data_IF_124527473217
#
_entry.id   IF_124527473217
#
_cell.length_a   1.000
_cell.length_b   1.000
_cell.length_c   1.000
_cell.angle_alpha   90.00
_cell.angle_beta   90.00
_cell.angle_gamma   90.00
#
_symmetry.space_group_name_H-M   'P 1'
#
loop_
_entity.id
_entity.type
_entity.pdbx_description
1 polymer ?
#
# COMPACT_ATOMS: atom_id res chain seq x y z
N UNK A 1 -8.38 21.68 6.13
CA UNK A 1 -7.86 22.06 7.35
C UNK A 1 -7.42 21.06 8.45
N UNK A 2 -8.50 20.26 8.38
CA UNK A 2 -8.39 19.12 9.96
C UNK A 2 -7.84 18.47 10.45
N UNK A 3 -6.81 17.71 9.16
CA UNK A 3 -6.19 16.50 8.82
C UNK A 3 -5.10 17.42 9.15
N UNK A 4 -4.05 18.39 8.56
CA UNK A 4 -2.85 18.58 8.94
C UNK A 4 -2.80 19.20 10.12
N UNK A 5 -4.21 19.65 11.23
CA UNK A 5 -3.69 20.11 12.62
C UNK A 5 -3.75 18.90 13.30
N UNK A 6 -4.51 17.75 12.90
CA UNK A 6 -4.21 16.50 13.97
C UNK A 6 -2.78 15.93 14.14
N UNK A 7 -2.40 16.02 12.34
CA UNK A 7 -0.93 15.29 12.05
C UNK A 7 0.37 16.23 13.04
N UNK A 8 -0.32 17.24 13.01
CA UNK A 8 0.75 18.48 13.90
C UNK A 8 0.91 18.35 15.46
N UNK A 9 0.05 17.85 16.01
CA UNK A 9 -0.52 17.64 17.51
C UNK A 9 -0.34 16.68 18.03
N UNK A 10 -0.32 15.36 17.46
CA UNK A 10 -0.26 13.97 17.70
C UNK A 10 1.68 13.93 17.64
N UNK A 11 2.39 14.97 16.69
CA UNK A 11 3.82 15.13 17.00
C UNK A 11 4.07 16.48 17.95
N UNK A 12 3.55 16.82 18.51
CA UNK A 12 4.00 17.66 19.60
C UNK A 12 4.91 17.08 20.53
N UNK A 13 4.55 16.49 21.54
CA UNK A 13 4.52 15.39 22.57
C UNK A 13 6.13 14.96 22.33
N UNK A 14 5.99 14.25 20.84
CA UNK A 14 7.42 13.65 20.44
C UNK A 14 8.51 14.74 19.55
N UNK A 15 7.80 15.85 19.45
CA UNK A 15 8.96 16.82 19.37
C UNK A 15 9.89 17.64 20.14
N UNK A 16 8.58 17.89 21.14
CA UNK A 16 9.44 17.94 22.50
C UNK A 16 10.47 17.53 23.04
N UNK A 17 10.06 15.92 23.33
CA UNK A 17 11.17 14.95 23.36
C UNK A 17 12.43 14.55 22.66
N UNK A 18 12.31 15.28 21.09
CA UNK A 18 13.41 15.12 20.61
C UNK A 18 13.57 13.10 19.90
N UNK A 19 12.37 12.79 19.97
CA UNK A 19 12.15 11.16 19.91
C UNK A 19 10.79 10.88 19.45
N UNK A 20 10.68 10.09 18.58
CA UNK A 20 9.23 9.30 18.31
C UNK A 20 9.36 8.41 16.92
N UNK A 21 8.38 7.48 16.77
CA UNK A 21 8.15 6.96 14.95
C UNK A 21 7.05 6.78 14.91
N UNK A 22 6.67 7.03 13.66
CA UNK A 22 5.21 7.25 13.11
C UNK A 22 5.78 5.90 12.16
N UNK A 23 4.94 4.79 12.08
CA UNK A 23 4.62 3.75 11.11
C UNK A 23 3.44 3.98 10.24
N UNK A 24 3.28 4.08 8.99
CA UNK A 24 2.69 4.28 8.13
C UNK A 24 1.80 3.11 7.32
N UNK A 25 1.30 2.18 7.60
CA UNK A 25 0.65 1.08 6.70
C UNK A 25 0.41 1.30 5.32
N UNK A 26 1.23 1.60 4.01
CA UNK A 26 0.98 1.30 2.78
C UNK A 26 0.47 0.39 2.19
N UNK A 27 0.82 0.32 1.30
CA UNK A 27 0.76 -0.86 0.28
C UNK A 27 1.27 -1.20 -0.53
N UNK A 28 2.05 -2.61 -1.51
CA UNK A 28 2.40 -2.31 -2.55
C UNK A 28 1.92 -1.32 -3.85
N UNK A 29 0.23 -1.24 -3.62
CA UNK A 29 -0.56 -0.37 -4.59
C UNK A 29 -0.73 1.19 -4.34
N UNK A 30 0.73 1.34 -3.39
CA UNK A 30 1.14 2.61 -3.03
C UNK A 30 2.21 3.39 -4.61
N UNK A 31 2.76 1.86 -4.91
CA UNK A 31 3.56 2.03 -6.05
C UNK A 31 3.51 1.47 -7.54
N UNK A 32 2.42 0.90 -8.05
CA UNK A 32 1.77 0.78 -8.83
C UNK A 32 0.43 0.47 -9.15
N UNK A 33 -0.86 0.52 -10.20
CA UNK A 33 -2.00 0.17 -9.65
C UNK A 33 -2.62 -0.66 -10.90
N UNK A 34 -3.42 -1.32 -10.62
CA UNK A 34 -4.05 -2.37 -11.91
C UNK A 34 -5.83 -1.94 -11.49
N UNK A 35 -6.30 -2.46 -12.69
CA UNK A 35 -7.67 -2.25 -12.92
C UNK A 35 -8.71 -2.60 -11.97
N UNK A 36 -9.39 -1.75 -11.47
CA UNK A 36 -10.48 -1.79 -10.58
C UNK A 36 -9.91 -1.35 -8.96
N UNK A 37 -8.58 -0.96 -9.31
CA UNK A 37 -8.05 -0.85 -7.62
C UNK A 37 -7.39 1.18 -7.68
N UNK A 38 -8.35 1.94 -8.88
CA UNK A 38 -7.82 3.20 -9.03
C UNK A 38 -7.60 4.12 -7.92
N UNK A 39 -8.76 3.92 -7.50
CA UNK A 39 -8.94 5.00 -6.04
C UNK A 39 -8.18 4.12 -4.89
N UNK A 40 -8.29 2.79 -4.55
CA UNK A 40 -7.24 2.57 -3.62
C UNK A 40 -5.68 3.20 -3.55
N UNK A 41 -5.42 2.78 -4.90
CA UNK A 41 -4.01 3.10 -4.90
C UNK A 41 -3.52 4.65 -5.43
N UNK A 42 -4.39 5.04 -5.48
CA UNK A 42 -4.06 6.88 -5.30
C UNK A 42 -4.43 7.55 -4.09
N UNK A 43 -5.18 6.88 -3.20
CA UNK A 43 -4.82 6.67 -2.08
C UNK A 43 -3.67 6.41 -0.64
N UNK A 44 -3.10 5.24 -1.73
CA UNK A 44 -1.70 4.52 -0.95
C UNK A 44 -0.47 5.68 -1.37
N UNK A 45 -0.71 5.99 -2.92
CA UNK A 45 0.60 6.81 -3.74
C UNK A 45 0.12 8.29 -2.87
N UNK A 46 -0.69 8.96 -2.68
CA UNK A 46 -0.99 9.51 -1.56
C UNK A 46 -0.08 10.05 -0.16
N UNK A 47 -1.04 8.31 0.43
CA UNK A 47 0.22 8.04 1.89
C UNK A 47 1.66 7.75 1.67
N UNK A 48 1.77 7.32 0.73
CA UNK A 48 3.56 7.25 0.13
C UNK A 48 4.46 8.94 0.04
N UNK A 49 3.70 9.54 -0.70
CA UNK A 49 4.09 10.91 -0.91
C UNK A 49 4.02 12.07 0.02
N UNK A 50 2.60 12.02 1.01
CA UNK A 50 3.00 12.72 2.42
C UNK A 50 3.58 11.90 3.59
N UNK A 51 4.36 10.63 3.41
CA UNK A 51 5.17 9.92 3.79
C UNK A 51 6.73 10.45 4.18
N UNK A 52 6.81 10.36 2.88
CA UNK A 52 8.37 11.44 2.24
C UNK A 52 8.15 12.69 2.96
N UNK A 53 7.29 13.32 2.37
CA UNK A 53 7.46 14.44 3.36
C UNK A 53 7.44 14.93 4.88
N UNK A 54 6.92 14.16 5.21
CA UNK A 54 6.94 13.81 6.66
C UNK A 54 7.97 13.76 7.34
N UNK A 55 8.85 12.59 6.79
CA UNK A 55 9.88 12.28 6.92
C UNK A 55 11.02 13.30 6.92
N UNK A 56 11.08 13.74 6.25
CA UNK A 56 12.30 15.09 5.51
C UNK A 56 11.85 16.35 6.67
N UNK A 57 10.38 16.40 6.87
CA UNK A 57 10.33 17.67 7.51
C UNK A 57 10.24 17.44 9.30
N UNK A 58 10.19 16.27 9.44
CA UNK A 58 10.36 15.93 10.93
C UNK A 58 12.05 15.14 11.47
N UNK A 59 12.95 15.37 10.43
CA UNK A 59 14.39 15.00 10.56
C UNK A 59 14.66 15.35 11.89
N UNK A 60 14.89 16.95 11.57
CA UNK A 60 15.01 17.76 12.74
C UNK A 60 14.95 17.80 13.99
N UNK A 61 14.09 17.34 14.23
CA UNK A 61 13.55 16.84 15.24
C UNK A 61 13.36 15.17 16.16
N UNK A 62 14.61 14.72 15.73
CA UNK A 62 14.62 13.70 15.84
C UNK A 62 13.37 12.70 15.57
N UNK A 63 12.49 13.23 14.94
CA UNK A 63 11.51 12.00 14.82
C UNK A 63 11.84 11.05 13.21
N UNK A 64 11.03 9.89 13.41
CA UNK A 64 11.29 8.73 12.29
C UNK A 64 10.04 8.68 11.86
N UNK A 65 9.84 8.51 9.95
CA UNK A 65 8.82 8.32 9.21
C UNK A 65 8.89 6.93 8.61
N UNK A 66 8.40 5.73 9.04
CA UNK A 66 8.64 4.38 8.50
C UNK A 66 7.02 4.19 7.94
N UNK A 67 7.34 3.53 6.02
CA UNK A 67 6.39 2.84 5.64
C UNK A 67 6.25 1.43 5.63
N UNK A 68 5.06 0.75 5.93
CA UNK A 68 5.14 -0.53 5.81
C UNK A 68 4.52 -0.82 4.15
N UNK A 69 4.98 -1.71 3.27
CA UNK A 69 4.18 -1.55 2.13
C UNK A 69 4.08 -3.54 2.01
N UNK A 70 2.97 -3.84 2.50
CA UNK A 70 2.49 -4.73 2.64
C UNK A 70 2.20 -5.28 0.72
N UNK A 71 2.12 -6.72 0.51
CA UNK A 71 1.85 -7.16 -0.86
C UNK A 71 0.21 -7.95 -0.27
N UNK A 72 0.55 -8.65 -1.30
CA UNK A 72 -1.45 -9.40 -0.85
C UNK A 72 -1.24 -10.28 0.72
N UNK A 73 -1.99 -9.98 1.35
CA UNK A 73 -2.03 -10.42 2.88
C UNK A 73 -3.45 -10.96 2.68
N UNK A 74 -3.54 -12.19 3.28
CA UNK A 74 -4.56 -13.13 3.93
C UNK A 74 -5.87 -12.10 4.89
N UNK A 75 -6.69 -11.33 4.69
CA UNK A 75 -7.20 -10.29 5.85
C UNK A 75 -8.86 -10.55 5.04
N UNK A 76 -9.90 -9.96 5.76
CA UNK A 76 -11.07 -9.64 5.46
C UNK A 76 -11.07 -8.36 4.36
N UNK A 77 -10.11 -7.90 4.10
CA UNK A 77 -10.20 -6.91 3.14
C UNK A 77 -10.63 -7.36 1.28
N UNK A 78 -10.21 -8.99 1.14
CA UNK A 78 -10.73 -9.31 0.11
C UNK A 78 -12.01 -9.17 0.45
N UNK A 79 -12.90 -9.50 0.79
CA UNK A 79 -14.14 -9.40 0.70
C UNK A 79 -15.10 -8.60 0.87
N UNK A 80 -14.25 -7.31 1.55
CA UNK A 80 -14.52 -5.53 1.05
C UNK A 80 -14.53 -5.86 -0.55
N UNK A 81 -13.26 -6.06 -0.92
CA UNK A 81 -13.12 -6.06 -2.28
C UNK A 81 -13.72 -6.76 -3.47
N UNK A 82 -14.09 -7.82 -3.11
CA UNK A 82 -15.27 -8.56 -3.76
C UNK A 82 -16.18 -7.58 -3.84
N UNK A 83 -16.44 -7.56 -2.92
CA UNK A 83 -18.47 -6.59 -2.46
C UNK A 83 -18.43 -5.80 -3.89
N UNK A 84 -17.04 -4.92 -3.76
CA UNK A 84 -17.07 -3.89 -4.74
C UNK A 84 -16.51 -3.89 -6.31
N UNK A 85 -16.01 -4.95 -6.01
CA UNK A 85 -15.93 -5.41 -7.83
C UNK A 85 -17.39 -6.14 -8.39
N UNK A 86 -18.00 -6.76 -7.17
CA UNK A 86 -19.65 -7.20 -7.85
C UNK A 86 -20.15 -6.29 -8.45
N UNK A 87 -20.38 -5.43 -7.02
CA UNK A 87 -21.19 -4.10 -7.51
C UNK A 87 -20.87 -3.69 -8.96
N UNK A 88 -19.73 -3.69 -9.67
CA UNK A 88 -19.54 -2.90 -10.88
C UNK A 88 -19.47 -4.08 -12.00
N UNK A 89 -19.20 -5.59 -12.00
CA UNK A 89 -19.94 -6.58 -13.14
C UNK A 89 -20.70 -6.76 -12.84
N UNK A 90 -21.96 -6.26 -12.88
CA UNK A 90 -23.93 -5.91 -13.58
C UNK A 90 -23.74 -4.95 -14.66
N UNK A 91 -22.22 -4.01 -14.33
CA UNK A 91 -21.99 -3.33 -16.07
C UNK A 91 -21.93 -3.80 -17.13
N UNK A 92 -22.75 -3.80 -17.88
CA UNK A 92 -23.21 -4.11 -19.46
C UNK A 92 -21.45 -4.18 -20.44
N UNK A 93 -20.84 -2.97 -19.91
CA UNK A 93 -19.54 -3.04 -20.53
C UNK A 93 -18.42 -3.17 -19.69
N UNK A 94 -18.53 -2.91 -18.58
CA UNK A 94 -16.79 -3.16 -17.73
C UNK A 94 -17.41 -4.10 -17.48
N UNK A 95 -18.53 -5.11 -16.69
CA UNK A 95 -18.75 -6.55 -15.79
C UNK A 95 -17.89 -7.26 -16.44
N UNK A 96 -17.95 -7.68 -17.71
CA UNK A 96 -16.82 -9.12 -17.89
C UNK A 96 -15.81 -8.41 -17.78
N UNK A 97 -14.61 -7.79 -17.85
CA UNK A 97 -13.78 -7.09 -17.42
C UNK A 97 -13.52 -7.10 -16.11
N UNK A 98 -14.76 -6.60 -14.66
CA UNK A 98 -14.42 -7.04 -13.70
C UNK A 98 -14.86 -7.87 -13.16
N UNK A 99 -15.56 -9.28 -13.64
CA UNK A 99 -15.22 -10.06 -13.30
C UNK A 99 -14.24 -11.35 -13.24
N UNK A 100 -13.47 -11.03 -14.51
CA UNK A 100 -11.70 -11.31 -14.41
C UNK A 100 -10.93 -10.52 -13.55
N UNK A 101 -10.82 -9.70 -13.51
CA UNK A 101 -10.05 -8.58 -12.66
C UNK A 101 -10.58 -9.65 -10.64
N UNK A 102 -11.78 -9.67 -10.26
CA UNK A 102 -12.22 -10.04 -9.30
C UNK A 102 -11.26 -11.59 -9.36
N UNK A 103 -11.71 -12.40 -10.16
CA UNK A 103 -11.34 -13.77 -10.06
C UNK A 103 -9.53 -13.63 -10.11
N UNK A 104 -8.84 -12.82 -10.88
CA UNK A 104 -7.66 -12.53 -10.69
C UNK A 104 -6.98 -11.94 -9.40
N UNK A 105 -7.75 -11.58 -8.59
CA UNK A 105 -7.49 -11.08 -7.01
C UNK A 105 -7.44 -11.74 -5.76
N UNK A 106 -8.94 -12.92 -6.14
CA UNK A 106 -9.33 -13.81 -5.23
C UNK A 106 -8.19 -14.72 -5.16
N UNK A 107 -7.74 -15.08 -6.57
CA UNK A 107 -6.39 -16.31 -6.42
C UNK A 107 -5.11 -15.86 -6.22
N UNK A 108 -5.19 -14.43 -5.94
CA UNK A 108 -3.74 -13.72 -5.45
C UNK A 108 -4.03 -13.69 -3.88
N UNK A 109 -5.39 -12.87 -3.20
CA UNK A 109 -5.47 -12.99 -1.97
C UNK A 109 -5.41 -14.22 -0.97
N UNK A 110 -5.71 -15.71 -1.95
CA UNK A 110 -5.98 -17.15 -1.56
C UNK A 110 -4.11 -17.38 -1.14
N UNK A 111 -3.15 -16.76 -1.99
CA UNK A 111 -1.85 -17.29 -2.38
C UNK A 111 -1.13 -16.33 -1.20
N UNK A 112 -1.63 -15.30 -0.81
CA UNK A 112 -1.04 -14.03 -0.15
C UNK A 112 0.07 -14.98 1.19
N UNK A 113 0.25 -13.83 1.65
CA UNK A 113 0.92 -14.09 3.16
C UNK A 113 -0.14 -13.48 4.36
N UNK A 114 0.53 -14.14 5.55
CA UNK A 114 -0.85 -14.12 6.55
C UNK A 114 -0.49 -12.54 7.21
N UNK A 115 -1.52 -12.26 7.80
CA UNK A 115 -1.44 -10.80 8.67
C UNK A 115 -0.02 -10.96 9.62
N UNK A 116 0.44 -11.97 10.64
CA UNK A 116 0.95 -11.77 11.57
C UNK A 116 2.42 -11.48 11.14
N UNK A 117 2.76 -11.71 9.24
CA UNK A 117 4.04 -11.40 8.90
C UNK A 117 3.87 -9.67 8.87
N UNK A 118 3.05 -9.06 8.13
CA UNK A 118 3.19 -8.05 8.89
C UNK A 118 3.21 -7.01 9.93
N UNK A 119 2.49 -7.90 10.95
CA UNK A 119 2.84 -7.20 12.42
C UNK A 119 4.06 -7.46 12.78
N UNK A 120 4.93 -8.53 12.74
CA UNK A 120 6.27 -8.72 12.70
C UNK A 120 7.31 -7.60 11.90
N UNK A 121 6.73 -7.50 11.13
CA UNK A 121 7.50 -6.39 10.11
C UNK A 121 7.41 -4.91 10.98
N UNK A 122 6.01 -4.52 11.22
CA UNK A 122 5.87 -3.22 12.05
C UNK A 122 6.47 -3.11 13.60
N UNK A 123 6.55 -4.10 13.97
CA UNK A 123 7.22 -4.53 15.82
C UNK A 123 8.96 -4.37 15.00
N UNK A 124 9.34 -5.05 13.88
CA UNK A 124 10.81 -4.74 13.49
C UNK A 124 11.26 -3.71 13.40
N UNK A 125 10.57 -2.89 12.57
CA UNK A 125 10.25 -1.51 12.07
C UNK A 125 10.76 -0.43 13.54
N UNK A 126 9.79 -1.25 14.40
CA UNK A 126 9.49 -0.09 15.77
C UNK A 126 10.63 -0.31 16.48
N UNK A 127 11.15 -1.74 16.92
CA UNK A 127 12.14 -1.60 17.74
C UNK A 127 13.62 -1.56 17.35
N UNK A 128 14.05 -1.87 16.17
CA UNK A 128 15.29 -1.46 15.65
C UNK A 128 15.95 0.37 15.84
N UNK A 129 16.86 0.38 16.17
CA UNK A 129 17.62 1.81 16.41
C UNK A 129 17.60 2.72 15.54
N UNK A 130 17.84 1.96 13.87
CA UNK A 130 18.00 2.29 12.26
C UNK A 130 17.25 2.14 11.92
N UNK A 131 15.81 2.82 11.70
CA UNK A 131 14.78 2.10 10.86
C UNK A 131 14.96 2.31 9.36
N UNK A 132 15.05 1.56 8.61
CA UNK A 132 14.62 1.88 6.80
C UNK A 132 13.49 2.78 7.02
N UNK A 133 13.45 3.91 5.88
CA UNK A 133 12.54 4.49 4.99
C UNK A 133 11.33 3.51 4.83
N UNK A 134 11.47 1.94 4.51
CA UNK A 134 10.53 1.15 3.84
C UNK A 134 10.51 0.21 4.18
N UNK A 135 9.86 -0.71 4.27
CA UNK A 135 9.11 -1.92 5.04
C UNK A 135 8.49 -3.08 3.96
N UNK A 136 8.87 -3.65 2.74
CA UNK A 136 8.06 -4.34 2.05
C UNK A 136 7.92 -5.53 2.74
N UNK A 137 7.07 -5.96 2.80
CA UNK A 137 6.36 -7.63 3.55
C UNK A 137 5.33 -8.18 2.23
N UNK A 138 5.40 -9.64 2.31
CA UNK A 138 4.78 -10.39 1.80
C UNK A 138 5.17 -10.63 0.29
N UNK A 139 4.75 -11.63 -0.23
CA UNK A 139 5.28 -12.53 -1.24
C UNK A 139 4.90 -11.09 -2.45
N UNK A 140 5.63 -11.73 -3.19
CA UNK A 140 5.55 -10.59 -4.60
C UNK A 140 6.14 -8.71 -4.23
N UNK A 141 5.91 -9.21 -3.04
CA UNK A 141 6.07 -7.49 -3.10
C UNK A 141 7.16 -6.95 -3.43
N UNK A 142 8.50 -7.14 -3.11
CA UNK A 142 9.57 -7.12 -3.95
C UNK A 142 9.84 -6.98 -5.84
N UNK A 143 9.03 -7.95 -6.15
CA UNK A 143 9.05 -8.26 -7.91
C UNK A 143 8.03 -6.94 -8.21
N UNK A 144 6.73 -6.41 -7.61
CA UNK A 144 6.43 -5.57 -7.98
C UNK A 144 6.74 -3.87 -7.87
N UNK A 145 8.05 -4.17 -7.07
CA UNK A 145 8.56 -3.11 -7.25
C UNK A 145 9.31 -2.39 -8.25
N UNK A 146 9.89 -3.63 -8.81
CA UNK A 146 10.68 -4.16 -10.16
C UNK A 146 9.96 -3.22 -11.20
N UNK A 147 8.55 -3.12 -10.95
CA UNK A 147 7.78 -2.64 -11.94
C UNK A 147 8.20 -0.94 -12.57
N UNK A 148 8.82 -0.67 -11.70
CA UNK A 148 9.26 0.78 -11.98
C UNK A 148 9.92 1.22 -12.87
N UNK A 149 10.61 0.42 -13.34
CA UNK A 149 12.35 0.33 -14.22
C UNK A 149 11.63 -0.65 -15.82
N UNK A 150 10.44 -1.03 -15.64
CA UNK A 150 9.74 -1.18 -16.65
C UNK A 150 9.05 -0.36 -17.39
N UNK A 151 8.94 0.06 -18.74
CA UNK A 151 8.46 0.71 -19.75
C UNK A 151 7.20 0.97 -19.58
N UNK A 152 6.28 1.63 -19.51
CA UNK A 152 4.59 1.80 -19.27
C UNK A 152 3.98 0.88 -20.12
N UNK A 153 4.22 0.72 -21.46
CA UNK A 153 3.75 0.10 -22.49
C UNK A 153 3.73 -1.54 -22.68
N UNK A 154 5.29 -1.87 -22.09
CA UNK A 154 5.14 -3.02 -21.28
C UNK A 154 4.36 -3.50 -19.95
N UNK A 155 4.51 -2.78 -19.23
CA UNK A 155 3.76 -3.06 -18.31
C UNK A 155 1.90 -2.98 -18.17
N UNK A 156 1.77 -2.16 -19.37
CA UNK A 156 0.15 -2.40 -19.89
C UNK A 156 -0.27 -3.27 -20.40
N UNK A 157 0.54 -3.87 -21.65
CA UNK A 157 0.64 -5.03 -22.12
C UNK A 157 0.54 -6.31 -21.21
N UNK A 158 1.40 -6.59 -20.17
CA UNK A 158 1.45 -7.54 -19.39
C UNK A 158 -0.01 -7.74 -18.58
N UNK A 159 -0.11 -6.41 -18.23
CA UNK A 159 -1.55 -6.40 -16.56
C UNK A 159 -2.41 -6.84 -17.65
N UNK A 160 -2.89 -6.12 -18.99
CA UNK A 160 -3.59 -6.62 -19.76
C UNK A 160 -3.57 -7.90 -20.37
N UNK A 161 -3.10 -8.79 -20.59
CA UNK A 161 -2.61 -9.96 -21.14
C UNK A 161 -3.36 -10.80 -19.50
N UNK A 162 -3.17 -10.20 -18.39
CA UNK A 162 -3.11 -11.51 -17.13
C UNK A 162 -4.67 -11.07 -16.63
N UNK A 163 -5.19 -9.52 -16.90
CA UNK A 163 -6.40 -9.15 -16.16
C UNK A 163 -7.54 -8.97 -17.34
N UNK A 164 -7.30 -8.60 -18.12
CA UNK A 164 -7.99 -7.97 -19.56
C UNK A 164 -8.44 -9.33 -20.38
N UNK A 165 -7.35 -10.26 -20.69
CA UNK A 165 -7.47 -11.44 -21.77
C UNK A 165 -6.45 -10.78 -23.03
#
# INVERSE_FOLDING_TARGET
>A
HSIRRRQRQMCIRDRERRRGRIVNLSSIAGRFVTPGAGWYGASKHALEGISDALRLELHSFGLQVVLVEPGLIRTGFEAVSEVSLQQQSTDPVWGPMMCRVAASWADGFRRGSSPELVARTIASALETSNPKPRYRCGKESEALVLQRFIPTELWDALVRRRTIG
#
